data_IF_034944419790
#
_entry.id   IF_034944419790
#
_cell.length_a   1.000
_cell.length_b   1.000
_cell.length_c   1.000
_cell.angle_alpha   90.00
_cell.angle_beta   90.00
_cell.angle_gamma   90.00
#
_symmetry.space_group_name_H-M   'P 1'
#
loop_
_entity.id
_entity.type
_entity.pdbx_description
1 polymer ?
#
# COMPACT_ATOMS: atom_id res chain seq x y z
N UNK A 1 -38.99 67.36 15.73
CA UNK A 1 -39.24 66.36 16.29
C UNK A 1 -38.78 64.73 15.06
N UNK A 2 -37.28 64.61 15.92
CA UNK A 2 -36.91 63.19 14.16
C UNK A 2 -36.90 62.29 15.18
N UNK A 3 -37.49 61.10 14.12
CA UNK A 3 -38.12 59.93 14.04
C UNK A 3 -37.14 58.71 14.69
N UNK A 4 -37.39 58.01 15.68
CA UNK A 4 -36.44 56.90 16.35
C UNK A 4 -36.41 55.85 15.46
N UNK A 5 -35.32 55.34 15.00
CA UNK A 5 -34.68 54.38 14.25
C UNK A 5 -35.03 52.66 14.95
N UNK A 6 -35.90 51.72 14.69
CA UNK A 6 -35.88 50.70 15.93
C UNK A 6 -34.48 49.84 15.78
N UNK A 7 -33.98 49.54 16.86
CA UNK A 7 -33.21 48.78 16.76
C UNK A 7 -33.16 47.24 16.32
N UNK A 8 -32.72 46.73 15.41
CA UNK A 8 -32.61 45.18 14.91
C UNK A 8 -32.20 43.99 15.53
N UNK A 9 -32.84 43.16 16.13
CA UNK A 9 -32.40 42.19 17.52
C UNK A 9 -31.38 41.43 16.61
N UNK A 10 -30.13 41.17 17.56
CA UNK A 10 -29.28 40.07 17.22
C UNK A 10 -29.98 38.57 17.28
N UNK A 11 -29.59 37.57 15.74
CA UNK A 11 -29.13 36.43 15.81
C UNK A 11 -27.58 35.99 15.49
N UNK A 12 -26.95 35.77 16.78
CA UNK A 12 -25.81 35.17 16.22
C UNK A 12 -25.81 34.35 15.33
N UNK A 13 -25.19 34.27 14.23
CA UNK A 13 -25.15 32.91 13.23
C UNK A 13 -24.24 31.91 13.68
N UNK A 14 -24.85 30.71 13.97
CA UNK A 14 -24.47 29.70 14.49
C UNK A 14 -22.99 29.16 13.43
N UNK A 15 -21.80 29.14 14.85
CA UNK A 15 -20.55 28.86 13.95
C UNK A 15 -20.69 27.43 13.64
N UNK A 16 -20.83 26.94 12.24
CA UNK A 16 -20.52 25.73 11.41
C UNK A 16 -19.48 25.07 12.25
N UNK A 17 -19.20 23.84 12.63
CA UNK A 17 -17.75 23.23 12.43
C UNK A 17 -17.14 23.53 11.58
N UNK A 18 -15.76 24.31 12.01
CA UNK A 18 -14.83 24.75 11.16
C UNK A 18 -13.78 23.31 10.40
N UNK A 19 -14.72 23.16 9.58
CA UNK A 19 -14.14 22.24 8.73
C UNK A 19 -12.76 22.40 8.23
N UNK A 20 -11.79 22.39 9.04
CA UNK A 20 -9.91 22.82 8.58
C UNK A 20 -9.57 21.85 7.41
N UNK A 21 -9.88 23.42 6.26
CA UNK A 21 -9.35 22.81 5.22
C UNK A 21 -7.91 22.17 4.87
N UNK A 22 -7.75 21.02 4.37
CA UNK A 22 -6.58 19.77 4.14
C UNK A 22 -5.53 21.27 3.78
N UNK A 23 -4.35 20.92 4.31
CA UNK A 23 -3.39 21.60 3.74
C UNK A 23 -3.01 20.85 2.47
N UNK A 24 -1.95 21.40 1.17
CA UNK A 24 -1.68 21.30 0.02
C UNK A 24 -1.26 19.71 0.25
N UNK A 25 -0.27 19.66 1.40
CA UNK A 25 1.09 18.45 1.42
C UNK A 25 -0.24 17.39 1.98
N UNK A 26 -1.15 17.85 2.59
CA UNK A 26 -2.09 16.80 3.23
C UNK A 26 -3.06 15.93 1.71
N UNK A 27 -3.52 16.94 0.80
CA UNK A 27 -4.45 16.66 -0.39
C UNK A 27 -3.64 15.66 -1.32
N UNK A 28 -2.20 16.31 -1.56
CA UNK A 28 -1.33 15.80 -2.28
C UNK A 28 -0.83 14.02 -1.85
N UNK A 29 -0.64 14.12 -0.73
CA UNK A 29 -0.68 12.81 0.30
C UNK A 29 -1.69 11.74 -0.54
N UNK A 30 -3.48 12.26 -0.10
CA UNK A 30 -3.99 11.35 -0.05
C UNK A 30 -4.32 11.31 -1.85
N UNK A 31 -3.95 11.94 -2.60
CA UNK A 31 -4.22 11.86 -4.52
C UNK A 31 -3.18 11.43 -4.78
N UNK A 32 -1.86 10.75 -3.98
CA UNK A 32 -1.08 9.58 -4.21
C UNK A 32 -1.28 8.26 -3.42
N UNK A 33 -2.02 8.47 -2.40
CA UNK A 33 -2.69 6.97 -1.89
C UNK A 33 -3.60 6.37 -2.76
N UNK A 34 -4.18 7.13 -3.31
CA UNK A 34 -5.34 6.63 -3.77
C UNK A 34 -4.69 6.29 -5.53
N UNK A 35 -3.36 6.95 -6.17
CA UNK A 35 -2.91 6.28 -7.62
C UNK A 35 -2.44 5.04 -6.83
N UNK A 36 -1.75 5.34 -6.19
CA UNK A 36 -0.83 3.84 -5.44
C UNK A 36 -1.74 2.42 -5.54
N UNK A 37 -3.08 2.93 -4.76
CA UNK A 37 -3.85 1.92 -4.64
C UNK A 37 -4.30 1.02 -6.40
N UNK A 38 -4.69 2.16 -7.72
CA UNK A 38 -4.90 1.79 -8.84
C UNK A 38 -3.51 1.38 -9.11
N UNK A 39 -2.49 1.75 -9.40
CA UNK A 39 -1.56 0.87 -9.48
C UNK A 39 -1.24 -0.17 -8.89
N UNK A 40 -1.44 -0.63 -7.80
CA UNK A 40 -1.05 -1.66 -7.03
C UNK A 40 -2.15 -2.81 -7.32
N UNK A 41 -3.62 -2.53 -7.40
CA UNK A 41 -4.23 -3.15 -8.51
C UNK A 41 -4.00 -3.73 -9.60
N UNK A 42 -3.46 -2.96 -10.70
CA UNK A 42 -2.87 -3.35 -11.74
C UNK A 42 -1.46 -4.37 -11.57
N UNK A 43 -0.81 -4.60 -10.66
CA UNK A 43 0.01 -5.39 -10.82
C UNK A 43 -0.37 -6.81 -10.03
N UNK A 44 -0.93 -6.39 -9.22
CA UNK A 44 -1.75 -7.68 -7.64
C UNK A 44 -2.56 -8.37 -9.04
N UNK A 45 -3.12 -7.94 -10.07
CA UNK A 45 -4.22 -8.87 -11.20
C UNK A 45 -3.26 -8.68 -11.96
N UNK A 46 -2.49 -8.41 -12.47
CA UNK A 46 -1.39 -8.96 -13.57
C UNK A 46 -0.49 -10.06 -12.89
N UNK A 47 0.11 -10.12 -11.52
CA UNK A 47 0.86 -11.29 -10.92
C UNK A 47 -0.55 -12.43 -10.72
N UNK A 48 -1.67 -12.41 -10.42
CA UNK A 48 -2.50 -12.80 -10.17
C UNK A 48 -3.22 -14.19 -11.67
N UNK A 49 -3.00 -12.92 -12.90
CA UNK A 49 -3.10 -13.54 -13.79
C UNK A 49 -1.69 -14.29 -14.88
N UNK A 50 -0.46 -14.24 -14.17
CA UNK A 50 0.33 -14.39 -14.60
C UNK A 50 0.63 -13.87 -15.80
N UNK A 51 0.20 -12.44 -15.75
CA UNK A 51 0.59 -11.28 -16.85
C UNK A 51 1.60 -9.82 -16.94
N UNK A 52 2.41 -9.99 -17.59
CA UNK A 52 3.27 -8.35 -17.98
C UNK A 52 2.29 -7.52 -17.93
N UNK A 53 1.95 -6.70 -17.13
CA UNK A 53 0.91 -5.49 -17.09
C UNK A 53 1.91 -4.12 -17.06
N UNK A 54 3.26 -4.52 -17.16
CA UNK A 54 4.61 -3.45 -17.40
C UNK A 54 5.45 -3.25 -15.98
N UNK A 55 6.48 -2.49 -16.12
CA UNK A 55 7.36 -2.23 -14.87
C UNK A 55 6.75 -1.24 -13.77
N UNK A 56 6.57 -1.65 -12.79
CA UNK A 56 6.46 -0.39 -11.63
C UNK A 56 6.41 1.28 -12.31
N UNK A 57 8.04 1.40 -12.36
CA UNK A 57 8.44 2.64 -13.37
C UNK A 57 7.34 3.04 -14.38
N UNK A 58 7.20 1.92 -15.10
CA UNK A 58 6.11 2.62 -16.51
C UNK A 58 4.69 2.69 -15.73
N UNK A 59 4.20 1.89 -14.77
CA UNK A 59 2.96 2.04 -14.38
C UNK A 59 2.67 3.60 -13.60
N UNK A 60 3.30 3.90 -12.80
CA UNK A 60 3.62 4.91 -12.11
C UNK A 60 3.58 6.96 -13.31
N UNK A 61 4.47 6.30 -14.03
CA UNK A 61 5.04 7.26 -14.56
C UNK A 61 4.04 7.86 -16.26
N UNK A 62 3.07 7.04 -16.06
CA UNK A 62 1.94 7.13 -16.99
C UNK A 62 1.26 8.42 -16.52
N UNK A 63 0.50 9.53 -17.45
CA UNK A 63 0.51 10.46 -17.41
C UNK A 63 -1.16 10.65 -16.52
N UNK A 64 -1.46 9.35 -16.25
CA UNK A 64 -2.24 9.35 -15.27
C UNK A 64 -1.99 9.79 -13.81
N UNK A 65 -1.06 9.40 -13.58
CA UNK A 65 -1.02 10.04 -11.72
C UNK A 65 -0.06 11.10 -11.85
N UNK A 66 -0.05 11.95 -11.36
CA UNK A 66 -0.19 13.38 -10.99
C UNK A 66 1.41 13.33 -9.76
N UNK A 67 1.54 12.29 -8.71
CA UNK A 67 2.40 12.36 -7.55
C UNK A 67 3.10 11.72 -7.62
N UNK A 68 4.63 11.77 -8.87
CA UNK A 68 4.87 10.37 -9.15
C UNK A 68 5.60 10.01 -8.06
N UNK A 69 6.67 10.59 -7.21
CA UNK A 69 7.57 10.52 -6.77
C UNK A 69 7.06 9.95 -5.00
N UNK A 70 5.86 10.64 -4.63
CA UNK A 70 4.92 9.70 -3.33
C UNK A 70 4.41 8.30 -3.95
N UNK A 71 3.85 8.42 -5.34
CA UNK A 71 3.26 7.25 -5.39
C UNK A 71 4.26 6.25 -5.72
N UNK A 72 5.73 6.47 -6.48
CA UNK A 72 6.45 5.19 -6.68
C UNK A 72 6.78 4.69 -5.33
N UNK A 73 7.22 5.36 -4.36
CA UNK A 73 7.34 5.31 -3.00
C UNK A 73 6.82 4.05 -2.57
N UNK A 74 5.30 5.15 -2.31
CA UNK A 74 4.31 3.70 -1.51
C UNK A 74 4.42 2.33 -2.21
N UNK A 75 4.04 2.78 -3.50
CA UNK A 75 3.93 1.28 -4.59
C UNK A 75 5.25 0.05 -4.24
N UNK A 76 6.17 0.80 -4.09
CA UNK A 76 7.40 0.30 -3.72
C UNK A 76 7.36 -0.53 -2.19
N UNK A 77 7.35 0.27 -1.30
CA UNK A 77 7.51 0.03 -0.22
C UNK A 77 6.39 -0.81 0.13
N UNK A 78 5.05 -0.36 -0.56
CA UNK A 78 3.89 -1.57 -0.07
C UNK A 78 4.27 -2.64 -0.71
N UNK A 79 4.79 -3.05 -1.92
CA UNK A 79 4.91 -4.55 -2.22
C UNK A 79 6.50 -5.02 -1.76
N UNK A 80 7.17 -4.38 -1.03
CA UNK A 80 7.80 -4.98 -0.85
C UNK A 80 7.33 -5.50 1.22
N UNK A 81 6.89 -5.29 1.77
CA UNK A 81 5.95 -5.59 3.07
C UNK A 81 4.72 -6.24 2.95
N UNK A 82 4.37 -6.74 1.37
CA UNK A 82 2.88 -6.75 1.12
C UNK A 82 2.61 -8.08 1.74
N UNK A 83 3.65 -9.34 2.10
CA UNK A 83 3.26 -10.32 2.57
C UNK A 83 3.03 -10.70 4.59
N UNK A 84 3.67 -9.50 4.88
CA UNK A 84 3.44 -8.90 6.40
C UNK A 84 2.55 -8.21 6.21
N UNK A 85 1.82 -7.17 5.64
CA UNK A 85 0.71 -6.68 5.64
C UNK A 85 -0.74 -7.75 5.33
N UNK A 86 -0.55 -8.72 4.84
CA UNK A 86 -1.72 -9.27 4.68
C UNK A 86 -1.98 -10.43 5.41
N UNK A 87 -0.88 -11.10 6.04
CA UNK A 87 -0.57 -11.73 7.30
C UNK A 87 -1.54 -10.84 8.55
N UNK A 88 -1.10 -9.71 9.01
CA UNK A 88 -1.80 -8.77 9.70
C UNK A 88 -3.13 -8.68 9.45
N UNK A 89 -3.56 -8.08 7.88
CA UNK A 89 -4.84 -8.13 8.33
C UNK A 89 -5.66 -9.23 7.73
N UNK A 90 -5.01 -11.01 8.29
CA UNK A 90 -5.46 -11.91 8.25
C UNK A 90 -5.98 -12.22 10.11
N UNK A 91 -5.16 -11.87 10.90
CA UNK A 91 -4.76 -11.73 12.45
C UNK A 91 -6.12 -10.81 13.04
N UNK A 92 -5.94 -9.88 12.19
CA UNK A 92 -6.86 -8.77 12.85
C UNK A 92 -8.54 -8.67 12.18
N UNK A 93 -8.60 -9.39 11.49
CA UNK A 93 -9.77 -9.85 10.38
C UNK A 93 -10.64 -8.11 10.37
N UNK A 94 -9.85 -7.03 10.27
CA UNK A 94 -10.63 -5.57 10.13
C UNK A 94 -11.10 -5.85 8.91
N UNK A 95 -10.89 -6.18 8.27
CA UNK A 95 -11.46 -6.18 6.12
C UNK A 95 -13.02 -6.27 6.42
N UNK A 96 -14.16 -5.17 6.38
CA UNK A 96 -14.96 -5.57 6.34
C UNK A 96 -15.82 -5.56 4.76
N UNK A 97 -17.02 -6.12 4.12
CA UNK A 97 -17.54 -6.48 3.03
C UNK A 97 -17.39 -5.76 1.90
N UNK A 98 -17.38 -4.18 2.32
CA UNK A 98 -17.11 -2.78 1.65
C UNK A 98 -15.67 -2.68 0.94
N UNK A 99 -15.05 -2.97 2.11
CA UNK A 99 -13.00 -2.95 2.08
C UNK A 99 -12.62 -3.87 1.43
N UNK A 100 -13.31 -4.86 1.30
CA UNK A 100 -12.61 -6.38 -0.27
C UNK A 100 -13.03 -6.13 -1.55
N UNK A 101 -13.36 -5.02 -1.72
CA UNK A 101 -13.62 -4.60 -2.97
C UNK A 101 -12.39 -3.26 -3.18
N UNK A 102 -12.04 -3.13 -2.41
CA UNK A 102 -10.85 -1.49 -2.28
C UNK A 102 -9.61 -2.65 -1.38
N UNK A 103 -9.44 -3.87 -1.71
CA UNK A 103 -8.04 -4.12 -0.68
C UNK A 103 -6.87 -3.69 -0.74
N UNK A 104 -6.34 -3.00 -2.30
CA UNK A 104 -4.92 -2.67 -2.42
C UNK A 104 -4.84 -1.29 -2.07
N UNK A 105 -6.14 -0.62 -1.83
CA UNK A 105 -6.17 0.89 -0.56
C UNK A 105 -5.83 0.28 0.89
N UNK A 106 -6.52 -0.20 1.14
CA UNK A 106 -5.95 -1.00 2.45
C UNK A 106 -4.70 -1.46 2.90
N UNK A 107 -4.37 -2.09 2.05
CA UNK A 107 -2.69 -2.03 2.21
C UNK A 107 -1.78 -1.43 2.04
N UNK A 108 -2.02 -0.50 1.31
CA UNK A 108 -1.24 0.99 1.29
C UNK A 108 -1.44 1.73 2.36
N UNK A 109 -2.76 1.96 3.06
CA UNK A 109 -2.95 2.66 4.23
C UNK A 109 -2.43 2.08 5.25
N UNK A 110 -2.68 -0.06 5.65
CA UNK A 110 -2.16 -0.30 6.67
C UNK A 110 -0.65 -0.12 6.53
N UNK A 111 0.29 -0.05 5.53
CA UNK A 111 1.66 0.24 5.23
C UNK A 111 1.88 1.76 5.81
N UNK A 112 0.96 2.46 5.61
CA UNK A 112 1.29 4.15 6.23
C UNK A 112 1.02 4.18 7.73
N UNK A 113 0.19 3.41 8.43
CA UNK A 113 -0.16 3.46 9.44
C UNK A 113 0.98 2.67 10.65
N UNK A 114 1.51 1.78 9.84
CA UNK A 114 2.17 0.70 10.63
C UNK A 114 3.85 1.02 10.48
N UNK A 115 4.07 1.65 9.71
CA UNK A 115 5.48 2.17 9.41
C UNK A 115 5.84 3.22 8.14
N UNK A 116 4.61 4.23 7.79
CA UNK A 116 4.81 5.43 7.55
C UNK A 116 4.73 6.63 8.74
N UNK A 117 5.27 7.55 8.80
CA UNK A 117 5.47 8.54 9.60
C UNK A 117 3.70 9.12 10.04
N UNK A 118 3.21 9.78 11.03
CA UNK A 118 2.22 10.10 11.14
C UNK A 118 1.35 11.35 10.03
N UNK A 119 1.57 10.73 8.92
CA UNK A 119 0.81 11.81 8.03
C UNK A 119 -0.61 11.76 8.27
N UNK A 120 -1.36 13.27 8.48
CA UNK A 120 -2.63 13.36 8.38
C UNK A 120 -3.33 12.40 7.62
N UNK A 121 -4.19 11.19 8.00
CA UNK A 121 -4.87 10.43 7.20
C UNK A 121 -6.55 10.71 7.52
N UNK A 122 -6.40 11.30 6.12
CA UNK A 122 -7.62 11.79 5.52
C UNK A 122 -8.69 11.00 4.76
N UNK A 123 -9.65 10.65 5.08
CA UNK A 123 -10.24 9.62 4.28
C UNK A 123 -11.05 8.67 5.09
N UNK A 124 -12.29 7.67 4.79
CA UNK A 124 -13.16 7.18 5.32
C UNK A 124 -12.37 6.07 5.58
N UNK A 125 -11.72 5.21 4.75
CA UNK A 125 -10.66 4.31 4.85
C UNK A 125 -9.69 4.07 5.69
N UNK A 126 -8.86 5.64 5.71
CA UNK A 126 -7.98 5.83 6.55
C UNK A 126 -8.37 6.45 7.98
N UNK A 127 -10.26 6.92 8.71
CA UNK A 127 -9.96 6.96 9.55
C UNK A 127 -10.44 5.75 10.54
N UNK A 128 -10.89 4.70 9.60
CA UNK A 128 -11.78 3.56 10.17
C UNK A 128 -10.19 2.31 10.60
N UNK A 129 -9.35 2.44 10.11
CA UNK A 129 -8.22 1.69 10.14
C UNK A 129 -7.17 2.63 11.48
N UNK A 130 -7.52 3.81 11.43
CA UNK A 130 -6.68 4.60 12.52
C UNK A 130 -7.58 4.26 13.93
N UNK A 131 -9.05 4.26 13.85
CA UNK A 131 -9.95 4.04 15.18
C UNK A 131 -9.54 2.43 15.65
N UNK A 132 -8.86 1.52 14.61
CA UNK A 132 -8.69 -0.12 15.10
C UNK A 132 -7.06 0.21 15.12
N UNK A 133 -6.18 0.88 15.23
CA UNK A 133 -4.95 1.05 15.19
C UNK A 133 -4.24 0.03 16.18
N UNK A 134 -4.77 0.03 17.28
CA UNK A 134 -4.30 -1.11 18.56
C UNK A 134 -4.21 -2.16 18.30
N UNK A 135 -5.19 -3.03 17.82
CA UNK A 135 -5.56 -4.07 17.39
C UNK A 135 -4.94 -4.38 15.90
N UNK A 136 -4.29 -3.56 15.10
CA UNK A 136 -3.19 -3.80 14.19
C UNK A 136 -2.27 -3.62 14.55
N UNK A 137 -1.64 -3.25 15.73
CA UNK A 137 -0.39 -3.10 16.76
C UNK A 137 -0.10 -4.42 17.06
N UNK A 138 -1.47 -5.15 17.66
CA UNK A 138 -1.62 -5.96 18.65
C UNK A 138 -1.12 -7.33 16.98
N UNK A 139 -1.77 -7.54 16.41
CA UNK A 139 -1.92 -8.07 15.46
C UNK A 139 -0.43 -8.41 15.32
N UNK A 140 0.42 -7.59 14.32
CA UNK A 140 1.90 -7.38 13.91
C UNK A 140 2.86 -8.02 15.44
N UNK A 141 2.34 -7.71 16.50
CA UNK A 141 3.35 -7.81 17.73
C UNK A 141 3.19 -9.71 17.90
N UNK A 142 1.64 -10.25 17.72
CA UNK A 142 1.72 -11.26 17.80
C UNK A 142 2.30 -12.42 16.31
N UNK A 143 2.11 -11.70 15.03
CA UNK A 143 3.07 -12.13 13.62
C UNK A 143 4.63 -12.35 14.64
N UNK A 144 5.14 -11.03 14.94
CA UNK A 144 6.83 -11.14 15.41
C UNK A 144 7.03 -12.33 16.21
N UNK A 145 5.93 -12.54 17.24
CA UNK A 145 6.12 -13.39 18.65
C UNK A 145 5.62 -15.20 17.73
N UNK A 146 4.84 -15.37 16.39
CA UNK A 146 4.62 -16.38 15.75
C UNK A 146 5.63 -16.79 15.02
N UNK A 147 6.19 -15.65 14.78
CA UNK A 147 7.72 -16.16 13.35
C UNK A 147 9.14 -16.03 14.75
N UNK A 148 8.98 -15.73 16.24
CA UNK A 148 10.41 -15.74 16.76
C UNK A 148 11.13 -14.46 16.36
N UNK A 149 10.67 -13.60 15.94
CA UNK A 149 11.56 -12.44 15.72
C UNK A 149 11.11 -11.44 16.32
N UNK A 150 12.50 -10.54 16.28
CA UNK A 150 12.39 -8.99 17.66
C UNK A 150 12.21 -8.10 16.92
N UNK A 151 12.83 -8.08 15.45
CA UNK A 151 12.60 -6.67 14.54
C UNK A 151 11.65 -7.14 13.60
N UNK A 152 10.85 -6.06 12.82
CA UNK A 152 10.25 -6.17 11.72
C UNK A 152 11.50 -6.18 9.84
N UNK A 153 12.33 -5.66 10.47
CA UNK A 153 13.05 -5.77 9.36
C UNK A 153 13.97 -7.45 9.56
N UNK A 154 13.74 -8.34 10.42
CA UNK A 154 14.04 -9.74 10.47
C UNK A 154 13.05 -10.38 10.11
N UNK A 155 11.60 -9.77 9.86
CA UNK A 155 10.46 -11.17 9.63
C UNK A 155 10.56 -10.50 7.90
N UNK A 156 10.71 -9.76 7.50
CA UNK A 156 11.19 -9.43 6.01
C UNK A 156 12.56 -10.27 5.26
N UNK A 157 13.66 -11.00 6.20
CA UNK A 157 14.04 -12.07 5.68
C UNK A 157 13.74 -13.06 5.41
N UNK A 158 12.68 -13.55 6.80
CA UNK A 158 12.05 -14.50 6.67
C UNK A 158 11.15 -15.12 5.70
N UNK A 159 10.94 -13.63 4.96
CA UNK A 159 9.47 -13.76 3.70
C UNK A 159 10.43 -13.74 2.20
N UNK A 160 11.69 -13.42 2.66
CA UNK A 160 12.31 -13.54 1.18
C UNK A 160 12.40 -15.50 0.78
N UNK A 161 11.55 -15.16 -0.07
CA UNK A 161 11.41 -16.26 -1.34
C UNK A 161 12.74 -16.49 -1.36
N UNK A 162 13.01 -18.26 -0.93
CA UNK A 162 14.61 -18.24 -1.37
C UNK A 162 15.51 -17.72 -2.35
N UNK A 163 16.20 -17.09 -2.28
CA UNK A 163 17.13 -16.20 -2.84
C UNK A 163 18.30 -17.17 -4.05
N UNK A 164 17.55 -17.78 -4.50
CA UNK A 164 18.28 -18.95 -5.51
C UNK A 164 18.11 -18.19 -6.54
N UNK A 165 18.72 -17.45 -7.57
CA UNK A 165 18.23 -16.09 -8.60
C UNK A 165 17.80 -17.22 -9.43
N UNK A 166 16.85 -17.81 -10.26
CA UNK A 166 16.23 -17.97 -10.83
C UNK A 166 16.41 -17.30 -12.22
N UNK A 167 17.27 -17.58 -12.92
CA UNK A 167 17.88 -16.86 -14.42
C UNK A 167 16.85 -16.27 -15.35
N UNK A 168 16.28 -15.67 -14.97
CA UNK A 168 15.59 -14.92 -16.60
C UNK A 168 15.51 -15.58 -17.87
N UNK A 169 16.94 -15.61 -18.16
CA UNK A 169 17.43 -16.16 -19.41
C UNK A 169 18.88 -16.64 -19.11
N UNK A 170 18.88 -18.01 -19.77
CA UNK A 170 20.13 -18.52 -19.81
C UNK A 170 20.87 -18.16 -21.02
N UNK A 171 22.06 -18.55 -21.52
CA UNK A 171 22.47 -18.55 -22.92
C UNK A 171 22.38 -20.10 -22.78
N UNK A 172 22.76 -20.78 -24.32
CA UNK A 172 23.17 -21.91 -23.85
C UNK A 172 24.13 -22.33 -25.48
N UNK A 173 25.41 -22.48 -25.16
CA UNK A 173 26.47 -23.08 -26.12
C UNK A 173 26.11 -23.83 -27.24
N UNK A 174 25.67 -24.43 -28.29
CA UNK A 174 25.03 -25.32 -28.91
C UNK A 174 26.40 -25.72 -29.35
N UNK A 175 27.46 -25.27 -29.41
CA UNK A 175 28.55 -25.93 -29.79
C UNK A 175 28.91 -27.13 -28.86
N UNK A 176 28.88 -26.89 -27.43
CA UNK A 176 29.31 -28.11 -26.27
C UNK A 176 28.23 -28.91 -25.33
N UNK A 177 26.72 -28.18 -25.75
CA UNK A 177 25.46 -28.85 -25.31
C UNK A 177 24.48 -28.48 -26.17
N UNK A 178 23.19 -29.14 -26.07
CA UNK A 178 21.97 -28.93 -26.96
C UNK A 178 21.11 -28.50 -25.46
N UNK A 179 20.18 -27.58 -26.46
CA UNK A 179 19.12 -26.75 -25.58
C UNK A 179 18.03 -27.77 -24.74
N UNK A 180 17.88 -28.95 -24.92
CA UNK A 180 16.97 -30.04 -24.41
C UNK A 180 17.74 -30.27 -23.28
N UNK A 181 19.25 -31.02 -23.27
CA UNK A 181 20.23 -30.95 -22.21
C UNK A 181 20.57 -29.85 -21.36
N UNK A 182 20.40 -28.64 -21.63
CA UNK A 182 20.66 -27.53 -20.56
C UNK A 182 19.10 -27.67 -20.10
N UNK A 183 18.37 -27.54 -20.64
CA UNK A 183 16.94 -27.39 -19.90
C UNK A 183 16.95 -28.77 -18.66
N UNK A 184 17.24 -29.69 -19.08
CA UNK A 184 17.61 -30.74 -18.17
C UNK A 184 18.04 -31.12 -16.91
N UNK A 185 19.65 -30.09 -17.41
CA UNK A 185 20.45 -30.03 -15.74
C UNK A 185 19.89 -28.61 -15.48
N UNK A 186 19.16 -27.87 -15.60
CA UNK A 186 18.83 -26.49 -15.26
C UNK A 186 16.94 -27.08 -14.46
N UNK A 187 16.91 -27.93 -14.83
CA UNK A 187 15.34 -28.71 -14.10
C UNK A 187 16.44 -29.11 -12.66
N UNK A 188 17.03 -30.00 -12.98
CA UNK A 188 17.41 -30.81 -11.62
C UNK A 188 18.20 -30.05 -10.97
N UNK A 189 18.82 -28.79 -10.84
CA UNK A 189 19.56 -27.51 -10.49
C UNK A 189 18.69 -26.62 -9.16
N UNK A 190 17.11 -26.70 -10.00
CA UNK A 190 16.21 -25.35 -9.90
C UNK A 190 14.91 -26.19 -9.61
N UNK A 191 14.50 -27.72 -9.44
CA UNK A 191 13.27 -28.08 -8.58
C UNK A 191 13.45 -28.69 -7.51
#
# INVERSE_FOLDING_TARGET
MARKKPQGNTKPVANKPNQKRMSNAERSAYFARREAAKVLRTILQGDARRRAVGSIKSLVYSPSVRNKKATYALVCQTLKYLPIIKDVFDIANVLSSKWKRQEELMYIILYDILFGQEALLAGDAEKILLQRKDMLQAALAKLLVRKKVKHVSDLMTSYKISDLPKPRYARVNTLKMDVESALLEFKKQYE
#
